data_IF_661875373746
#
_entry.id   IF_661875373746
#
_cell.length_a   1.000
_cell.length_b   1.000
_cell.length_c   1.000
_cell.angle_alpha   90.00
_cell.angle_beta   90.00
_cell.angle_gamma   90.00
#
_symmetry.space_group_name_H-M   'P 1'
#
loop_
_entity.id
_entity.type
_entity.pdbx_description
1 polymer ?
#
# COMPACT_ATOMS: atom_id res chain seq x y z
N UNK A 1 -30.86 -2.77 51.97
CA UNK A 1 -31.08 -1.62 52.43
C UNK A 1 -29.81 -1.52 51.89
N UNK A 2 -29.61 -0.72 50.73
CA UNK A 2 -29.78 0.45 50.31
C UNK A 2 -29.33 0.50 48.75
N UNK A 3 -30.64 1.03 47.75
CA UNK A 3 -29.45 0.77 45.71
C UNK A 3 -28.94 2.25 46.12
N UNK A 4 -27.64 2.23 45.44
CA UNK A 4 -27.63 3.72 45.16
C UNK A 4 -27.90 3.74 43.66
N UNK A 5 -28.57 4.36 43.21
CA UNK A 5 -28.72 4.93 41.60
C UNK A 5 -28.12 6.10 41.41
N UNK A 6 -27.46 5.85 40.47
CA UNK A 6 -26.70 6.44 39.88
C UNK A 6 -27.49 7.55 38.51
N UNK A 7 -27.79 8.56 38.54
CA UNK A 7 -28.50 9.56 37.47
C UNK A 7 -27.79 10.09 36.11
N UNK A 8 -27.68 9.07 34.74
CA UNK A 8 -27.30 10.20 33.68
C UNK A 8 -28.34 11.21 33.16
N UNK A 9 -27.27 12.21 33.58
CA UNK A 9 -27.64 13.26 32.76
C UNK A 9 -27.03 13.81 31.50
N UNK A 10 -28.40 13.79 30.46
CA UNK A 10 -27.94 13.79 28.70
C UNK A 10 -27.83 14.95 28.50
N UNK A 11 -26.36 15.57 28.19
CA UNK A 11 -26.57 17.03 28.08
C UNK A 11 -26.03 17.34 26.68
N UNK A 12 -27.30 17.41 25.37
CA UNK A 12 -26.75 17.39 24.12
C UNK A 12 -26.45 18.99 24.04
N UNK A 13 -25.40 20.12 23.49
CA UNK A 13 -25.69 21.69 23.02
C UNK A 13 -24.77 21.04 21.32
N UNK A 14 -26.31 20.79 20.34
CA UNK A 14 -26.07 21.45 19.48
C UNK A 14 -25.31 22.75 19.02
N UNK A 15 -24.27 23.18 18.71
CA UNK A 15 -23.85 24.90 18.11
C UNK A 15 -24.00 24.48 16.61
N UNK A 16 -25.41 25.05 16.08
CA UNK A 16 -25.43 26.41 15.00
C UNK A 16 -25.14 27.19 14.64
N UNK A 17 -24.76 27.74 13.38
CA UNK A 17 -24.20 28.86 12.79
C UNK A 17 -23.12 29.80 12.81
N UNK A 18 -22.23 29.70 12.01
CA UNK A 18 -22.58 30.35 10.69
C UNK A 18 -21.84 30.27 9.90
N UNK A 19 -22.24 30.39 8.62
CA UNK A 19 -20.91 30.52 7.39
C UNK A 19 -21.47 31.38 6.07
N UNK A 20 -21.08 32.75 6.48
CA UNK A 20 -20.91 34.53 6.39
C UNK A 20 -20.76 33.51 4.85
N UNK A 21 -21.55 33.71 3.93
CA UNK A 21 -21.51 34.22 2.44
C UNK A 21 -20.93 35.75 1.83
N UNK A 22 -19.74 35.46 1.48
CA UNK A 22 -19.26 36.92 0.79
C UNK A 22 -19.95 36.64 -1.05
N UNK A 23 -20.55 37.65 -1.11
CA UNK A 23 -20.77 37.49 -2.20
C UNK A 23 -19.72 39.04 -2.96
N UNK A 24 -18.98 38.37 -3.81
CA UNK A 24 -18.09 38.97 -4.92
C UNK A 24 -18.72 39.42 -5.62
N UNK A 25 -18.96 40.66 -6.44
CA UNK A 25 -19.71 41.14 -7.74
C UNK A 25 -18.91 40.30 -9.21
N UNK A 26 -19.62 40.29 -10.06
CA UNK A 26 -19.13 39.88 -11.54
C UNK A 26 -19.00 40.85 -12.25
N UNK A 27 -17.29 41.03 -12.72
CA UNK A 27 -17.23 41.96 -13.48
C UNK A 27 -17.74 41.73 -14.72
N UNK A 28 -17.85 42.71 -15.38
CA UNK A 28 -18.21 42.30 -17.35
C UNK A 28 -17.20 42.01 -17.92
N UNK A 29 -17.73 41.39 -19.10
CA UNK A 29 -16.56 41.75 -20.19
C UNK A 29 -16.31 42.41 -20.70
N UNK A 30 -15.25 43.14 -20.57
CA UNK A 30 -14.81 43.79 -21.61
C UNK A 30 -14.22 43.62 -23.53
N UNK A 31 -15.05 44.05 -24.50
CA UNK A 31 -14.82 43.87 -25.35
C UNK A 31 -13.74 45.26 -25.59
N UNK A 32 -12.20 43.96 -25.83
CA UNK A 32 -11.47 44.89 -26.54
C UNK A 32 -11.22 44.22 -28.47
N UNK A 33 -11.53 45.31 -29.31
CA UNK A 33 -11.04 45.69 -30.69
C UNK A 33 -10.04 44.76 -31.38
N UNK A 34 -10.44 44.17 -32.30
CA UNK A 34 -9.04 43.64 -33.12
C UNK A 34 -8.66 45.09 -33.88
N UNK A 35 -7.15 45.00 -33.77
CA UNK A 35 -6.29 45.90 -34.63
C UNK A 35 -5.53 44.92 -35.45
N UNK A 36 -6.16 45.10 -36.41
CA UNK A 36 -5.28 44.73 -38.02
C UNK A 36 -3.83 45.46 -38.09
N UNK A 37 -2.65 44.71 -37.69
CA UNK A 37 -1.95 45.41 -38.68
C UNK A 37 -0.90 44.45 -39.08
N UNK A 38 -1.41 43.76 -40.59
CA UNK A 38 -0.82 43.09 -41.19
C UNK A 38 1.23 43.05 -41.58
N UNK A 39 1.59 41.72 -41.56
CA UNK A 39 3.25 41.47 -42.67
C UNK A 39 4.19 41.64 -41.98
N UNK A 40 4.58 40.35 -41.17
CA UNK A 40 5.50 40.06 -42.27
C UNK A 40 6.20 38.69 -41.71
N UNK A 41 6.51 37.61 -42.13
CA UNK A 41 7.36 36.14 -42.07
C UNK A 41 6.53 34.88 -42.09
N UNK A 42 6.51 34.69 -43.98
CA UNK A 42 6.22 33.38 -43.62
C UNK A 42 8.55 32.77 -44.08
N UNK A 43 8.17 31.51 -43.49
CA UNK A 43 9.15 30.76 -44.24
C UNK A 43 10.56 30.79 -42.73
N UNK A 44 9.92 29.97 -42.04
CA UNK A 44 10.97 28.51 -41.13
C UNK A 44 9.82 27.67 -40.52
N UNK A 45 8.97 26.48 -41.24
CA UNK A 45 8.70 25.59 -40.72
C UNK A 45 9.95 24.71 -40.37
N UNK A 46 10.44 24.49 -39.11
CA UNK A 46 10.92 23.77 -38.42
C UNK A 46 10.20 22.64 -38.82
N UNK A 47 11.29 21.35 -39.61
CA UNK A 47 10.84 19.84 -39.20
C UNK A 47 10.65 20.01 -37.90
N UNK A 48 9.73 18.87 -37.12
CA UNK A 48 9.63 18.07 -35.77
C UNK A 48 11.25 17.53 -35.81
N UNK A 49 11.99 17.16 -35.00
CA UNK A 49 12.98 16.57 -34.44
C UNK A 49 12.02 15.81 -34.13
N UNK A 50 12.23 14.27 -34.76
CA UNK A 50 11.67 13.08 -33.62
C UNK A 50 12.55 13.04 -32.91
N UNK A 51 12.93 13.38 -31.55
CA UNK A 51 13.56 12.50 -31.26
C UNK A 51 13.45 11.00 -30.73
N UNK A 52 14.26 10.08 -31.24
CA UNK A 52 14.00 8.59 -31.59
C UNK A 52 14.21 8.25 -30.11
N UNK A 53 13.28 8.18 -29.11
CA UNK A 53 13.48 7.33 -28.04
C UNK A 53 14.08 6.04 -27.63
N UNK A 54 15.21 5.67 -27.62
CA UNK A 54 15.94 4.35 -28.24
C UNK A 54 14.97 3.33 -27.01
N UNK A 55 14.18 2.19 -27.05
CA UNK A 55 14.02 1.44 -26.57
C UNK A 55 14.51 1.35 -25.32
N UNK A 56 14.19 1.41 -23.92
CA UNK A 56 14.60 1.24 -22.81
C UNK A 56 14.58 -0.06 -23.01
N UNK A 57 15.48 -0.87 -22.50
CA UNK A 57 15.77 -2.00 -21.97
C UNK A 57 14.48 -2.34 -20.61
N UNK A 58 14.20 -3.44 -20.89
CA UNK A 58 13.27 -3.60 -19.52
C UNK A 58 14.65 -4.94 -18.88
N UNK A 59 14.45 -4.55 -17.72
CA UNK A 59 15.34 -5.95 -16.89
C UNK A 59 14.24 -7.14 -16.97
N UNK A 60 14.94 -8.16 -17.15
CA UNK A 60 14.40 -9.77 -16.91
C UNK A 60 13.53 -10.08 -15.76
N UNK A 61 12.25 -10.44 -15.22
CA UNK A 61 10.84 -10.60 -14.28
C UNK A 61 11.62 -11.86 -13.74
N UNK A 62 12.21 -11.29 -12.37
CA UNK A 62 12.82 -12.89 -11.33
C UNK A 62 11.71 -13.93 -11.42
N UNK A 63 12.51 -14.84 -11.91
CA UNK A 63 10.94 -16.41 -11.95
C UNK A 63 10.61 -16.46 -10.54
N UNK A 64 9.57 -16.49 -9.98
CA UNK A 64 9.17 -16.59 -8.79
C UNK A 64 9.17 -18.04 -8.02
N UNK A 65 9.70 -18.04 -6.75
CA UNK A 65 9.85 -19.44 -6.30
C UNK A 65 8.69 -19.87 -5.35
N UNK A 66 7.90 -18.63 -5.11
CA UNK A 66 6.63 -19.00 -4.60
C UNK A 66 5.36 -18.29 -5.30
N UNK A 67 3.74 -18.62 -5.66
CA UNK A 67 3.08 -17.74 -6.28
C UNK A 67 2.01 -17.91 -4.92
N UNK A 68 1.33 -17.02 -4.67
CA UNK A 68 0.12 -16.69 -3.65
C UNK A 68 -0.90 -15.74 -3.73
N UNK A 69 -2.31 -16.67 -3.86
CA UNK A 69 -3.18 -15.13 -3.65
C UNK A 69 -3.61 -15.14 -2.22
N UNK A 70 -3.82 -13.71 -1.76
CA UNK A 70 -4.10 -13.58 -0.66
C UNK A 70 -5.68 -13.33 -0.49
N UNK A 71 -6.50 -14.60 0.14
CA UNK A 71 -7.62 -14.54 0.94
C UNK A 71 -8.03 -13.44 1.19
N UNK A 72 -8.06 -13.15 1.72
CA UNK A 72 -9.12 -11.84 2.46
C UNK A 72 -8.02 -10.40 2.88
N UNK A 73 -8.53 -9.62 2.96
CA UNK A 73 -8.05 -8.37 3.54
C UNK A 73 -8.73 -7.78 4.55
N UNK A 74 -8.19 -6.55 5.60
CA UNK A 74 -8.85 -6.23 7.09
C UNK A 74 -7.71 -4.99 6.95
N UNK A 75 -8.33 -4.74 8.37
CA UNK A 75 -7.67 -3.89 9.35
C UNK A 75 -7.08 -4.58 10.43
N UNK A 76 -5.69 -3.97 11.06
CA UNK A 76 -5.50 -4.57 12.28
C UNK A 76 -6.16 -5.00 13.37
N UNK A 77 -7.24 -4.31 13.58
CA UNK A 77 -8.14 -4.75 14.43
C UNK A 77 -9.08 -6.17 14.36
N UNK A 78 -9.80 -6.12 12.71
CA UNK A 78 -10.14 -7.41 12.38
C UNK A 78 -9.30 -8.70 12.03
N UNK A 79 -8.30 -8.36 11.99
CA UNK A 79 -7.39 -9.31 10.82
C UNK A 79 -7.09 -10.62 11.98
N UNK A 80 -7.43 -10.88 13.22
CA UNK A 80 -7.11 -12.32 13.79
C UNK A 80 -8.08 -13.38 13.56
N UNK A 81 -9.09 -12.87 13.04
CA UNK A 81 -10.58 -13.75 12.82
C UNK A 81 -10.27 -14.25 11.47
N UNK A 82 -10.00 -13.58 10.34
CA UNK A 82 -9.31 -13.84 8.75
C UNK A 82 -8.40 -14.82 8.82
N UNK A 83 -7.27 -14.61 9.87
CA UNK A 83 -6.32 -15.12 10.01
C UNK A 83 -6.25 -16.82 10.57
N UNK A 84 -6.88 -16.80 11.73
CA UNK A 84 -7.95 -17.98 12.29
C UNK A 84 -8.69 -19.17 11.50
N UNK A 85 -8.97 -18.64 10.71
CA UNK A 85 -9.63 -18.96 9.61
C UNK A 85 -8.96 -20.74 8.40
N UNK A 86 -7.77 -20.21 8.34
CA UNK A 86 -6.84 -20.91 7.54
C UNK A 86 -6.80 -21.06 6.37
N UNK A 87 -8.01 -19.94 5.60
CA UNK A 87 -8.45 -19.94 4.45
C UNK A 87 -6.71 -19.53 3.30
N UNK A 88 -6.22 -19.12 3.92
CA UNK A 88 -4.63 -18.70 3.21
C UNK A 88 -4.38 -17.51 3.91
N UNK A 89 -3.33 -16.69 3.28
CA UNK A 89 -2.41 -15.46 3.52
C UNK A 89 -3.63 -14.26 3.37
N UNK A 90 -3.68 -13.60 4.60
CA UNK A 90 -4.45 -12.20 4.62
C UNK A 90 -4.04 -10.92 4.54
N UNK A 91 -4.02 -10.12 3.99
CA UNK A 91 -3.82 -8.75 4.14
C UNK A 91 -4.10 -7.62 4.97
N UNK A 92 -2.95 -7.05 5.43
CA UNK A 92 -3.37 -6.32 6.54
C UNK A 92 -3.16 -5.11 6.42
N UNK A 93 -3.94 -4.11 6.53
CA UNK A 93 -3.70 -2.85 5.95
C UNK A 93 -3.26 -1.89 7.47
N UNK A 94 -1.85 -1.35 7.66
CA UNK A 94 -1.33 -0.91 8.77
C UNK A 94 -1.63 0.81 8.65
N UNK A 95 -1.95 1.35 7.28
CA UNK A 95 -1.90 2.50 7.18
C UNK A 95 -1.52 3.13 6.45
N UNK A 96 -0.97 4.37 5.81
CA UNK A 96 -0.44 4.67 4.02
C UNK A 96 1.10 4.49 4.75
N UNK A 97 1.67 4.47 5.94
CA UNK A 97 2.90 5.17 6.04
C UNK A 97 3.59 3.76 6.90
N UNK A 98 3.16 2.46 6.61
CA UNK A 98 3.47 0.83 6.59
C UNK A 98 3.23 0.21 5.36
N UNK A 99 4.22 -0.82 5.46
CA UNK A 99 3.91 -1.72 4.59
C UNK A 99 2.63 -2.61 5.07
N UNK A 100 2.01 -3.34 3.97
CA UNK A 100 0.91 -3.73 3.49
C UNK A 100 1.39 -5.25 4.53
N UNK A 101 0.98 -5.68 5.57
CA UNK A 101 1.56 -6.97 6.06
C UNK A 101 0.49 -8.09 5.67
N UNK A 102 1.26 -8.97 5.10
CA UNK A 102 0.56 -10.84 4.88
C UNK A 102 0.91 -11.40 5.74
N UNK A 103 -0.24 -12.03 6.71
CA UNK A 103 0.16 -13.16 7.93
C UNK A 103 -0.55 -14.41 7.36
N UNK A 104 -0.01 -15.47 7.92
CA UNK A 104 -0.50 -16.43 7.84
C UNK A 104 0.21 -17.64 9.10
N UNK A 105 -0.62 -18.53 9.40
CA UNK A 105 -0.40 -19.20 10.82
C UNK A 105 0.74 -20.12 9.91
N UNK A 106 1.16 -20.54 10.80
CA UNK A 106 2.48 -21.83 10.42
C UNK A 106 1.28 -23.18 10.08
N UNK A 107 0.45 -23.38 11.05
CA UNK A 107 0.15 -24.58 10.88
C UNK A 107 -1.27 -24.57 9.72
N UNK A 108 -1.31 -23.23 9.17
CA UNK A 108 -2.51 -22.67 8.11
C UNK A 108 -1.17 -22.57 6.85
N UNK A 109 -0.25 -23.30 6.88
CA UNK A 109 0.60 -23.47 5.79
C UNK A 109 1.66 -22.29 5.61
N UNK A 110 1.62 -21.16 6.58
CA UNK A 110 2.60 -20.05 6.45
C UNK A 110 4.10 -20.92 6.74
N UNK A 111 4.63 -20.93 7.68
CA UNK A 111 5.80 -21.85 7.26
C UNK A 111 6.26 -22.92 6.09
N UNK A 112 5.28 -23.22 5.28
CA UNK A 112 5.73 -24.51 4.38
C UNK A 112 6.39 -23.30 2.85
N UNK A 113 6.34 -21.50 3.37
CA UNK A 113 6.61 -21.25 2.17
C UNK A 113 7.56 -19.82 2.78
N UNK A 114 6.87 -19.01 3.86
CA UNK A 114 7.16 -17.72 4.11
C UNK A 114 8.22 -17.93 4.58
N UNK A 115 8.75 -19.18 6.02
CA UNK A 115 10.05 -19.26 6.41
C UNK A 115 11.32 -19.83 5.66
N UNK A 116 10.81 -20.08 4.07
CA UNK A 116 11.90 -20.65 3.21
C UNK A 116 12.32 -20.05 2.34
N UNK A 117 12.44 -18.45 2.51
CA UNK A 117 12.02 -18.03 1.33
C UNK A 117 13.85 -17.04 1.94
N UNK A 118 14.44 -17.04 1.23
CA UNK A 118 16.34 -16.25 0.83
C UNK A 118 16.12 -15.13 0.43
N UNK A 119 16.93 -14.52 0.77
CA UNK A 119 17.38 -13.06 0.15
C UNK A 119 17.06 -13.01 -1.57
N UNK A 120 16.60 -12.06 -2.05
CA UNK A 120 16.63 -12.07 -3.78
C UNK A 120 15.57 -13.00 -4.02
N UNK A 121 14.81 -14.35 -3.57
CA UNK A 121 14.17 -14.66 -3.66
C UNK A 121 12.70 -13.97 -4.25
N UNK A 122 12.01 -14.65 -5.37
CA UNK A 122 10.94 -14.06 -5.67
C UNK A 122 9.74 -14.53 -5.66
N UNK A 123 8.96 -13.56 -5.33
CA UNK A 123 7.25 -14.12 -4.87
C UNK A 123 6.33 -13.39 -5.98
N UNK A 124 4.99 -14.11 -6.28
CA UNK A 124 3.97 -13.50 -7.12
C UNK A 124 2.95 -13.38 -6.25
N UNK A 125 2.78 -12.25 -5.77
CA UNK A 125 1.82 -12.30 -5.25
C UNK A 125 0.51 -11.42 -5.79
N UNK A 126 -0.97 -11.78 -5.77
CA UNK A 126 -1.82 -11.01 -5.93
C UNK A 126 -3.14 -11.43 -5.29
N UNK A 127 -4.58 -11.15 -5.28
CA UNK A 127 -5.21 -11.00 -4.19
C UNK A 127 -5.76 -9.83 -3.16
N UNK A 128 -6.37 -10.17 -2.28
CA UNK A 128 -7.17 -8.99 -1.65
C UNK A 128 -6.13 -8.00 -0.63
N UNK A 129 -6.39 -6.97 -0.88
CA UNK A 129 -5.71 -6.12 -0.33
C UNK A 129 -4.12 -6.07 -0.35
N UNK A 130 -3.40 -6.53 -1.46
CA UNK A 130 -2.11 -6.37 -1.71
C UNK A 130 -1.94 -5.98 -3.56
N UNK A 131 -0.91 -5.33 -4.43
CA UNK A 131 -1.35 -4.93 -5.31
C UNK A 131 -0.68 -6.23 -6.07
N UNK A 132 -1.12 -6.41 -7.08
CA UNK A 132 -1.03 -7.75 -7.91
C UNK A 132 1.10 -7.42 -8.17
N UNK A 133 1.70 -8.29 -8.66
CA UNK A 133 2.99 -8.31 -9.25
C UNK A 133 4.14 -9.33 -8.75
N UNK A 134 5.23 -9.21 -8.91
CA UNK A 134 6.39 -10.44 -8.66
C UNK A 134 7.25 -9.18 -7.44
N UNK A 135 7.37 -9.53 -6.23
CA UNK A 135 7.72 -9.15 -5.51
C UNK A 135 9.38 -9.40 -5.25
N UNK A 136 10.72 -8.81 -4.66
CA UNK A 136 11.86 -10.04 -4.26
C UNK A 136 11.83 -9.50 -2.28
N UNK A 137 12.33 -10.51 -2.15
CA UNK A 137 12.97 -10.85 -0.99
C UNK A 137 14.26 -9.43 -1.08
N UNK A 138 14.40 -8.67 0.24
CA UNK A 138 14.94 -7.58 0.38
C UNK A 138 15.66 -7.54 2.15
N UNK A 139 14.90 -8.34 2.95
CA UNK A 139 15.17 -8.32 4.58
C UNK A 139 14.30 -9.32 5.02
N UNK A 140 15.22 -9.92 5.71
CA UNK A 140 14.40 -11.06 6.31
C UNK A 140 14.80 -10.52 8.30
N UNK A 141 14.09 -10.55 9.08
CA UNK A 141 14.25 -10.39 10.44
C UNK A 141 13.27 -11.50 11.23
N UNK A 142 14.07 -11.93 12.44
CA UNK A 142 13.23 -12.76 13.64
C UNK A 142 12.96 -12.20 14.70
N UNK A 143 12.12 -12.16 14.69
CA UNK A 143 11.02 -11.19 16.23
C UNK A 143 10.58 -12.55 17.07
N UNK A 144 10.29 -12.94 18.53
CA UNK A 144 9.69 -13.04 19.63
C UNK A 144 8.32 -12.85 19.79
N UNK A 145 7.82 -13.80 19.59
CA UNK A 145 5.80 -14.17 19.06
C UNK A 145 5.35 -12.94 20.62
N UNK A 146 4.39 -12.63 19.90
CA UNK A 146 3.85 -11.57 21.17
C UNK A 146 4.55 -10.24 21.94
N UNK A 147 5.60 -10.23 21.01
CA UNK A 147 6.68 -9.11 21.43
C UNK A 147 7.37 -8.31 20.17
N UNK A 148 6.75 -8.93 19.05
CA UNK A 148 6.47 -8.41 17.70
C UNK A 148 6.00 -7.66 17.75
N UNK A 149 5.98 -6.14 16.84
CA UNK A 149 5.17 -4.64 16.97
C UNK A 149 5.31 -4.26 15.30
N UNK A 150 4.33 -3.55 15.10
CA UNK A 150 4.39 -2.58 13.49
C UNK A 150 5.44 -2.05 13.76
N UNK A 151 6.19 -1.19 14.78
CA UNK A 151 7.29 -0.74 14.47
C UNK A 151 8.41 -1.57 14.22
N UNK A 152 8.78 -2.87 14.11
CA UNK A 152 9.44 -4.06 13.78
C UNK A 152 9.78 -4.23 12.55
N UNK A 153 8.84 -3.85 11.48
CA UNK A 153 8.08 -4.57 10.39
C UNK A 153 9.80 -3.75 9.45
N UNK A 154 10.17 -4.39 8.97
CA UNK A 154 11.11 -3.85 7.56
C UNK A 154 10.30 -2.70 6.88
N UNK A 155 10.88 -1.30 6.60
CA UNK A 155 10.33 -0.71 5.54
C UNK A 155 10.39 -1.07 4.20
N UNK A 156 9.14 -1.75 3.61
CA UNK A 156 9.28 -2.47 2.23
C UNK A 156 8.12 -2.02 1.77
N UNK A 157 7.52 -2.76 0.78
CA UNK A 157 6.32 -2.72 -0.16
C UNK A 157 5.35 -3.60 0.84
N UNK A 158 5.78 -4.99 1.25
CA UNK A 158 4.93 -6.08 1.57
C UNK A 158 5.72 -6.87 2.68
N UNK A 159 5.62 -7.08 3.63
CA UNK A 159 5.74 -7.78 4.72
C UNK A 159 5.02 -9.46 5.29
N UNK A 160 5.75 -10.10 4.75
CA UNK A 160 4.99 -11.68 5.34
C UNK A 160 5.61 -12.06 6.32
N UNK A 161 4.29 -12.23 7.28
CA UNK A 161 4.56 -12.87 8.39
C UNK A 161 4.11 -14.59 8.93
N UNK A 162 4.87 -15.09 9.67
CA UNK A 162 4.43 -16.50 9.93
C UNK A 162 5.47 -16.62 11.50
N UNK A 163 4.76 -17.83 11.96
CA UNK A 163 5.38 -18.49 13.28
C UNK A 163 6.53 -19.54 12.73
N UNK A 164 7.67 -19.80 13.16
CA UNK A 164 8.31 -20.62 12.89
C UNK A 164 7.92 -22.35 13.15
N UNK A 165 7.65 -23.26 12.90
CA UNK A 165 7.54 -24.61 13.19
C UNK A 165 8.35 -25.12 14.08
N UNK A 166 9.39 -24.67 13.90
CA UNK A 166 10.88 -25.26 14.43
C UNK A 166 11.05 -24.75 16.13
N UNK A 167 10.75 -23.55 15.69
CA UNK A 167 10.86 -22.57 17.32
C UNK A 167 9.18 -21.87 17.16
N UNK A 168 9.13 -22.00 17.68
CA UNK A 168 7.07 -21.52 17.92
C UNK A 168 6.69 -20.44 18.92
N UNK A 169 8.47 -20.18 19.31
CA UNK A 169 8.37 -18.47 19.90
C UNK A 169 9.02 -17.31 18.93
N UNK A 170 9.31 -17.77 18.11
CA UNK A 170 9.66 -16.52 17.31
C UNK A 170 8.35 -16.61 15.57
N UNK A 171 8.64 -15.53 15.49
CA UNK A 171 8.13 -15.06 13.75
C UNK A 171 9.15 -14.68 13.04
N UNK A 172 8.93 -15.05 11.90
CA UNK A 172 9.87 -14.52 10.52
C UNK A 172 9.16 -13.35 10.26
N UNK A 173 9.46 -11.78 10.17
CA UNK A 173 8.73 -11.24 9.12
C UNK A 173 9.68 -11.34 7.54
N UNK A 174 9.58 -11.47 6.68
CA UNK A 174 9.66 -11.31 4.92
C UNK A 174 9.67 -9.86 4.55
N UNK A 175 10.87 -9.15 4.19
CA UNK A 175 10.67 -7.67 3.63
C UNK A 175 11.09 -8.08 1.73
N UNK A 176 10.03 -7.81 1.25
CA UNK A 176 9.39 -7.47 -0.10
C UNK A 176 9.64 -6.61 -0.98
N UNK A 177 10.11 -6.11 -1.83
CA UNK A 177 10.01 -4.98 -3.11
C UNK A 177 9.76 -5.34 -3.72
N UNK A 178 8.58 -4.49 -4.54
CA UNK A 178 8.08 -4.83 -5.74
C UNK A 178 8.48 -5.21 -6.59
N UNK A 179 9.26 -5.61 -7.89
CA UNK A 179 9.73 -5.51 -8.88
C UNK A 179 8.94 -4.49 -9.64
N UNK A 180 9.96 -3.42 -10.01
CA UNK A 180 9.54 -3.17 -11.23
C UNK A 180 10.99 -2.92 -11.91
N UNK A 181 10.37 -3.64 -13.74
CA UNK A 181 10.92 -3.84 -14.82
C UNK A 181 11.89 -2.58 -15.32
N UNK A 182 11.13 -1.26 -15.15
CA UNK A 182 11.61 -0.24 -15.26
C UNK A 182 12.56 0.49 -14.46
N UNK A 183 12.49 0.05 -13.59
CA UNK A 183 13.42 0.22 -12.56
C UNK A 183 14.95 0.84 -13.40
N UNK A 184 15.90 1.85 -12.51
CA UNK A 184 17.47 1.96 -13.27
C UNK A 184 18.31 0.80 -12.44
N UNK A 185 19.14 0.60 -12.85
CA UNK A 185 19.59 -0.69 -12.32
C UNK A 185 20.55 0.85 -11.91
#
# INVERSE_FOLDING_TARGET
MRRALVVVISGSLALVAGVVFSTRPTAAPQQVRPSALETQLFGMVAKPAVVAVAPTRLRPVPKPRFTRTTYASANLEDSVRLIDACDGPVAINLGPSHPVLVAQHDYCGGSAWMSRLDMGDAVKLAGHGVKSGTYVVTEIRFQIRLKARVSDLPDTDVVLQTCLTEDTKKVVLVGLERFDPAAPV
#
